data_IF_751107308921
#
_entry.id   IF_751107308921
#
_cell.length_a   1.000
_cell.length_b   1.000
_cell.length_c   1.000
_cell.angle_alpha   90.00
_cell.angle_beta   90.00
_cell.angle_gamma   90.00
#
_symmetry.space_group_name_H-M   'P 1'
#
loop_
_entity.id
_entity.type
_entity.pdbx_description
1 polymer ?
#
# COMPACT_ATOMS: atom_id res chain seq x y z
N UNK A 1 0.95 3.00 17.61
CA UNK A 1 -0.19 2.93 16.36
C UNK A 1 -0.57 4.68 15.99
N UNK A 2 0.11 5.55 15.76
CA UNK A 2 0.06 5.75 15.20
C UNK A 2 1.78 6.39 13.90
N UNK A 3 2.35 5.24 14.03
CA UNK A 3 4.03 5.46 13.48
C UNK A 3 3.49 4.16 12.30
N UNK A 4 2.42 3.11 12.63
CA UNK A 4 2.57 1.70 11.68
C UNK A 4 1.93 2.32 10.49
N UNK A 5 0.81 2.98 10.60
CA UNK A 5 -0.85 3.57 9.83
C UNK A 5 -0.10 4.53 8.89
N UNK A 6 1.71 5.48 8.99
CA UNK A 6 2.26 6.37 8.63
C UNK A 6 2.71 5.42 6.97
N UNK A 7 3.26 4.17 7.01
CA UNK A 7 3.74 3.70 5.95
C UNK A 7 2.50 3.49 5.20
N UNK A 8 1.68 3.06 5.63
CA UNK A 8 0.08 2.60 4.50
C UNK A 8 -0.16 4.15 3.91
N UNK A 9 0.22 5.09 4.46
CA UNK A 9 -0.13 6.44 4.43
C UNK A 9 1.11 6.82 3.26
N UNK A 10 1.88 6.73 3.00
CA UNK A 10 3.19 7.15 2.68
C UNK A 10 2.85 5.59 1.00
N UNK A 11 2.81 4.88 1.19
CA UNK A 11 2.56 3.82 0.55
C UNK A 11 0.97 4.30 -0.82
N UNK A 12 -0.44 5.21 -0.14
CA UNK A 12 -0.98 5.77 -1.21
C UNK A 12 -0.88 6.73 -2.06
N UNK A 13 0.09 7.94 -0.93
CA UNK A 13 0.72 8.65 -2.06
C UNK A 13 2.08 8.84 -3.31
N UNK A 14 2.48 7.59 -2.75
CA UNK A 14 3.24 7.00 -3.82
C UNK A 14 2.42 6.30 -5.05
N UNK A 15 1.28 5.86 -4.90
CA UNK A 15 0.49 5.26 -5.88
C UNK A 15 -0.18 6.55 -6.83
N UNK A 16 -0.57 7.15 -5.56
CA UNK A 16 -1.05 8.44 -6.77
C UNK A 16 -0.13 9.10 -7.70
N UNK A 17 0.92 9.15 -6.96
CA UNK A 17 2.02 9.47 -8.59
C UNK A 17 2.11 8.94 -9.57
N UNK A 18 2.29 7.25 -9.25
CA UNK A 18 2.02 6.62 -10.26
C UNK A 18 0.77 6.28 -11.16
N UNK A 19 -0.26 6.66 -10.75
CA UNK A 19 -1.55 6.94 -11.14
C UNK A 19 -1.51 8.14 -12.64
N UNK A 20 -1.03 8.94 -11.58
CA UNK A 20 -0.28 10.30 -12.69
C UNK A 20 0.72 10.10 -13.60
N UNK A 21 1.42 9.69 -13.30
CA UNK A 21 2.93 9.63 -14.29
C UNK A 21 2.62 7.99 -15.01
N UNK A 22 1.80 7.15 -15.36
CA UNK A 22 1.86 5.89 -15.86
C UNK A 22 0.28 6.03 -17.14
N UNK A 23 -0.29 6.74 -16.67
CA UNK A 23 -1.28 6.83 -17.44
C UNK A 23 -2.36 5.91 -17.39
N UNK A 24 -3.68 5.78 -18.13
CA UNK A 24 -4.68 4.87 -18.60
C UNK A 24 -4.37 3.54 -18.55
N UNK A 25 -3.52 2.96 -18.59
CA UNK A 25 -3.10 1.18 -19.00
C UNK A 25 -3.09 0.85 -17.27
N UNK A 26 -2.56 1.41 -16.41
CA UNK A 26 -2.50 1.32 -15.17
C UNK A 26 -3.19 1.69 -13.96
N UNK A 27 -3.86 2.69 -14.50
CA UNK A 27 -5.01 3.81 -13.70
C UNK A 27 -6.26 2.73 -12.87
N UNK A 28 -6.64 1.88 -13.62
CA UNK A 28 -7.78 1.26 -12.88
C UNK A 28 -7.27 0.35 -11.56
N UNK A 29 -5.94 -0.59 -11.97
CA UNK A 29 -5.37 -1.33 -11.06
C UNK A 29 -4.34 -0.25 -9.67
N UNK A 30 -4.08 0.61 -10.02
CA UNK A 30 -3.74 1.71 -8.85
C UNK A 30 -4.62 2.06 -7.69
N UNK A 31 -6.17 2.70 -8.95
CA UNK A 31 -6.90 2.94 -8.27
C UNK A 31 -7.77 1.78 -7.20
N UNK A 32 -7.51 1.00 -7.56
CA UNK A 32 -7.98 -0.48 -6.94
C UNK A 32 -7.28 -0.60 -5.08
N UNK A 33 -5.78 -0.39 -5.55
CA UNK A 33 -4.92 -0.70 -4.61
C UNK A 33 -5.29 0.28 -3.80
N UNK A 34 -5.28 1.92 -3.91
CA UNK A 34 -5.39 2.62 -3.19
C UNK A 34 -6.64 2.70 -2.29
N UNK A 35 -8.13 2.20 -2.90
CA UNK A 35 -9.35 1.90 -2.65
C UNK A 35 -9.10 0.60 -1.36
N UNK A 36 -8.09 -0.02 -1.17
CA UNK A 36 -8.04 -1.34 -1.01
C UNK A 36 -7.15 -0.78 0.71
N UNK A 37 -6.21 0.37 0.44
CA UNK A 37 -5.57 0.65 1.67
C UNK A 37 -6.40 2.21 2.05
N UNK A 38 -7.34 1.99 1.46
CA UNK A 38 -7.85 3.39 2.31
C UNK A 38 -8.85 2.48 3.22
N UNK A 39 -9.59 1.81 2.28
CA UNK A 39 -10.84 0.72 3.38
C UNK A 39 -9.75 0.32 4.60
N UNK A 40 -8.49 -0.18 4.57
CA UNK A 40 -7.81 -0.98 5.50
C UNK A 40 -7.42 0.35 6.82
N UNK A 41 -7.06 1.19 6.13
CA UNK A 41 -6.76 2.61 6.92
C UNK A 41 -8.16 3.15 7.93
N UNK A 42 -9.41 3.31 7.22
CA UNK A 42 -10.72 3.61 7.34
C UNK A 42 -11.34 2.72 8.42
N UNK A 43 -11.03 1.18 8.57
CA UNK A 43 -11.92 0.41 9.09
C UNK A 43 -10.75 0.57 10.65
N UNK A 44 -9.53 1.22 10.64
CA UNK A 44 -9.00 1.39 11.86
C UNK A 44 -9.41 2.32 12.81
N UNK A 45 -9.77 3.47 11.41
CA UNK A 45 -10.27 4.69 12.32
C UNK A 45 -11.55 4.89 13.37
N UNK A 46 -12.52 3.84 12.49
CA UNK A 46 -13.73 3.69 12.57
C UNK A 46 -14.51 2.47 13.56
N UNK A 47 -13.58 1.30 13.55
CA UNK A 47 -14.08 0.24 13.97
C UNK A 47 -13.00 -0.06 15.54
N UNK A 48 -13.52 -0.60 16.53
CA UNK A 48 -12.34 -1.04 17.60
C UNK A 48 -11.44 -2.80 16.98
N UNK A 49 -11.52 -2.48 15.62
CA UNK A 49 -10.53 -3.10 15.39
C UNK A 49 -9.27 -3.42 15.60
N UNK A 50 -8.20 -4.40 15.47
CA UNK A 50 -6.51 -3.98 15.31
C UNK A 50 -6.05 -3.77 14.46
N UNK A 51 -6.21 -3.00 14.04
CA UNK A 51 -5.14 -1.75 12.95
C UNK A 51 -5.87 -2.55 11.23
N UNK A 52 -4.60 -2.45 10.45
CA UNK A 52 -4.92 -2.90 9.33
C UNK A 52 -4.16 -4.00 9.35
N UNK A 53 -4.67 -5.07 8.34
CA UNK A 53 -4.31 -6.34 9.05
C UNK A 53 -3.34 -6.89 7.85
N UNK A 54 -2.18 -7.77 8.25
CA UNK A 54 -1.18 -7.88 7.60
C UNK A 54 -1.41 -8.20 6.34
N UNK A 55 -1.88 -9.52 6.39
CA UNK A 55 -2.57 -10.69 5.63
C UNK A 55 -3.23 -9.73 4.36
N UNK A 56 -3.73 -8.54 4.65
CA UNK A 56 -4.47 -7.69 3.31
C UNK A 56 -3.52 -7.19 3.11
N UNK A 57 -2.57 -6.79 3.68
CA UNK A 57 -1.70 -5.85 3.53
C UNK A 57 -0.47 -6.72 2.78
N UNK A 58 -0.13 -8.15 2.90
CA UNK A 58 0.23 -9.19 1.73
C UNK A 58 -0.29 -8.87 0.44
N UNK A 59 -1.82 -9.35 0.62
CA UNK A 59 -2.30 -9.36 -0.84
C UNK A 59 -1.92 -7.77 -1.61
N UNK A 60 -2.09 -6.85 -1.06
CA UNK A 60 -1.99 -5.74 -1.66
C UNK A 60 -0.16 -5.95 -2.51
N UNK A 61 0.87 -5.92 -1.69
CA UNK A 61 2.07 -6.04 -1.58
C UNK A 61 2.37 -7.25 -3.46
N UNK A 62 1.60 -7.88 -3.47
CA UNK A 62 1.21 -9.21 -4.41
C UNK A 62 1.09 -8.43 -5.59
N UNK A 63 -0.21 -7.29 -5.56
CA UNK A 63 -0.68 -6.80 -6.64
C UNK A 63 0.20 -5.50 -7.06
N UNK A 64 0.98 -5.25 -6.27
CA UNK A 64 2.52 -3.89 -6.43
C UNK A 64 2.77 -4.48 -7.07
N UNK A 65 3.45 -6.08 -6.92
CA UNK A 65 4.74 -6.49 -7.55
C UNK A 65 4.39 -6.61 -9.09
N UNK A 66 3.23 -7.53 -9.26
CA UNK A 66 2.39 -7.21 -10.83
C UNK A 66 2.54 -6.43 -11.63
N UNK A 67 2.02 -5.09 -10.62
CA UNK A 67 1.57 -4.04 -11.09
C UNK A 67 3.13 -2.99 -11.38
N UNK A 68 4.60 -3.62 -10.58
CA UNK A 68 5.16 -2.96 -10.94
C UNK A 68 6.34 -3.40 -12.34
N UNK A 69 6.16 -4.69 -12.79
CA UNK A 69 6.29 -5.37 -14.30
C UNK A 69 5.86 -4.77 -15.70
N UNK A 70 4.36 -4.74 -15.06
CA UNK A 70 3.81 -4.16 -16.43
C UNK A 70 3.70 -2.34 -16.15
N UNK A 71 4.40 -1.79 -15.33
CA UNK A 71 4.77 -0.17 -15.43
C UNK A 71 5.92 0.16 -15.88
N UNK A 72 6.51 1.65 -16.36
CA UNK A 72 7.68 1.79 -16.83
C UNK A 72 8.15 3.30 -16.24
N UNK A 73 9.26 3.53 -16.65
CA UNK A 73 9.90 4.71 -16.17
C UNK A 73 8.99 5.12 -14.33
N UNK A 74 8.96 6.11 -14.06
CA UNK A 74 8.05 6.66 -12.99
C UNK A 74 7.22 6.22 -12.53
N UNK A 75 6.26 5.85 -13.03
CA UNK A 75 5.38 4.68 -12.57
C UNK A 75 5.71 4.02 -11.59
N UNK A 76 6.64 3.07 -12.41
CA UNK A 76 7.58 1.83 -11.93
C UNK A 76 8.28 2.35 -10.68
N UNK A 77 8.56 2.96 -10.80
CA UNK A 77 9.57 3.53 -9.40
C UNK A 77 8.54 4.05 -8.14
N UNK A 78 7.48 4.77 -8.49
CA UNK A 78 6.67 5.25 -7.79
C UNK A 78 6.16 3.87 -6.92
N UNK A 79 5.64 2.82 -8.02
CA UNK A 79 5.15 1.44 -7.40
C UNK A 79 5.99 0.78 -6.58
N UNK A 80 7.19 0.64 -7.02
CA UNK A 80 8.34 -0.10 -5.93
C UNK A 80 8.12 0.87 -4.75
N UNK A 81 8.40 1.89 -5.11
CA UNK A 81 8.06 2.66 -3.39
C UNK A 81 7.02 2.34 -2.59
N UNK A 82 5.86 2.50 -3.22
CA UNK A 82 4.57 1.89 -2.51
C UNK A 82 4.51 0.36 -1.70
N UNK A 83 5.28 -0.28 -2.71
CA UNK A 83 5.31 -1.43 -2.08
C UNK A 83 6.55 -1.63 -1.33
N UNK A 84 7.71 -1.29 -1.07
CA UNK A 84 8.46 -0.64 0.29
C UNK A 84 7.49 -0.05 1.20
N UNK A 85 7.11 0.79 1.15
CA UNK A 85 6.42 0.72 2.34
C UNK A 85 5.28 0.01 3.36
N UNK A 86 4.69 -0.77 2.20
CA UNK A 86 3.84 -1.93 2.47
C UNK A 86 5.02 -3.44 3.41
N UNK A 87 5.90 -3.50 2.77
CA UNK A 87 6.75 -3.90 3.28
C UNK A 87 7.30 -3.66 4.80
N UNK A 88 7.33 -2.23 4.95
CA UNK A 88 8.11 -1.52 5.99
C UNK A 88 6.55 -2.15 7.24
N UNK A 89 5.70 -1.59 6.74
CA UNK A 89 4.50 -1.87 7.94
C UNK A 89 4.72 -2.84 8.12
N UNK A 90 4.37 -4.11 7.11
CA UNK A 90 4.71 -5.70 7.94
C UNK A 90 5.71 -6.18 8.92
N UNK A 91 6.46 -5.46 8.30
CA UNK A 91 8.07 -5.78 9.55
C UNK A 91 7.68 -4.84 10.91
N UNK A 92 7.02 -3.77 10.64
CA UNK A 92 7.29 -3.48 12.31
C UNK A 92 5.71 -3.88 13.08
N UNK A 93 4.74 -4.24 11.85
CA UNK A 93 3.08 -5.15 12.64
C UNK A 93 3.50 -6.27 13.22
N UNK A 94 4.55 -7.21 12.51
CA UNK A 94 5.61 -8.37 12.93
C UNK A 94 6.11 -8.34 14.16
N UNK A 95 7.11 -7.47 14.80
CA UNK A 95 7.53 -7.05 15.71
C UNK A 95 7.05 -6.84 16.59
N UNK A 96 6.09 -6.10 17.11
CA UNK A 96 4.97 -5.94 17.89
C UNK A 96 3.82 -6.40 18.48
N UNK A 97 3.68 -8.20 17.52
CA UNK A 97 3.08 -9.37 17.73
C UNK A 97 4.19 -10.59 18.38
N UNK A 98 5.49 -10.06 18.09
CA UNK A 98 6.10 -11.07 19.18
C UNK A 98 6.82 -10.44 20.27
N UNK A 99 6.34 -9.63 20.73
CA UNK A 99 6.99 -8.97 21.84
C UNK A 99 5.68 -9.45 23.09
#
# INVERSE_FOLDING_TARGET
>A
MVAETAHLERAREHLRHASDAGGRSIQNQVDSIQAGLAEELEGHRTQDEPGPKIDRVAELIEKLDGLETEASGEASDRIRRAKSACVDFQKERGRDQAG
#
